data_IF_495125760005
#
_entry.id   IF_495125760005
#
_cell.length_a   1.000
_cell.length_b   1.000
_cell.length_c   1.000
_cell.angle_alpha   90.00
_cell.angle_beta   90.00
_cell.angle_gamma   90.00
#
_symmetry.space_group_name_H-M   'P 1'
#
loop_
_entity.id
_entity.type
_entity.pdbx_description
1 polymer ?
#
# COMPACT_ATOMS: atom_id res chain seq x y z
N UNK A 1 17.25 -7.02 21.61
CA UNK A 1 17.38 -7.08 19.82
C UNK A 1 18.03 -8.39 19.45
N UNK A 2 17.09 -9.06 18.52
CA UNK A 2 17.15 -10.11 18.06
C UNK A 2 17.09 -10.11 16.63
N UNK A 3 18.57 -10.69 15.56
CA UNK A 3 18.46 -9.93 14.42
C UNK A 3 18.22 -10.60 13.53
N UNK A 4 17.54 -12.00 14.18
CA UNK A 4 17.30 -12.82 12.72
C UNK A 4 15.76 -12.89 12.38
N UNK A 5 15.22 -12.71 11.17
CA UNK A 5 13.88 -12.80 11.37
C UNK A 5 14.24 -14.35 11.07
N UNK A 6 12.80 -15.16 11.71
CA UNK A 6 12.29 -16.45 11.90
C UNK A 6 11.78 -17.25 10.55
N UNK A 7 12.25 -18.02 10.20
CA UNK A 7 11.57 -18.67 8.82
C UNK A 7 10.20 -18.18 8.70
N UNK A 8 9.20 -18.23 10.01
CA UNK A 8 7.89 -17.87 9.82
C UNK A 8 7.54 -16.22 9.40
N UNK A 9 8.34 -15.25 9.53
CA UNK A 9 8.83 -13.79 9.85
C UNK A 9 9.00 -13.88 7.97
N UNK A 10 9.57 -14.75 7.45
CA UNK A 10 9.75 -14.68 5.62
C UNK A 10 8.20 -15.22 5.38
N UNK A 11 7.99 -16.24 5.84
CA UNK A 11 6.49 -16.56 5.48
C UNK A 11 5.32 -15.79 4.84
N UNK A 12 5.14 -14.73 6.25
CA UNK A 12 4.01 -14.02 6.58
C UNK A 12 4.38 -12.81 5.82
N UNK A 13 6.02 -12.43 5.42
CA UNK A 13 6.25 -11.71 4.64
C UNK A 13 6.20 -12.15 3.71
N UNK A 14 6.06 -12.84 2.67
CA UNK A 14 6.03 -13.55 1.81
C UNK A 14 4.29 -13.33 1.27
N UNK A 15 3.39 -13.71 2.06
CA UNK A 15 2.16 -14.04 2.24
C UNK A 15 1.93 -12.47 1.74
N UNK A 16 1.75 -11.40 3.13
CA UNK A 16 1.70 -9.91 2.55
C UNK A 16 2.12 -9.54 1.68
N UNK A 17 3.17 -9.52 1.03
CA UNK A 17 4.08 -9.20 -0.15
C UNK A 17 2.95 -9.71 -1.58
N UNK A 18 2.62 -10.77 -1.45
CA UNK A 18 1.62 -11.72 -2.41
C UNK A 18 0.22 -10.96 -2.48
N UNK A 19 -0.31 -10.66 -1.32
CA UNK A 19 -1.43 -9.73 -1.18
C UNK A 19 -1.37 -8.27 -1.92
N UNK A 20 -0.42 -7.52 -1.40
CA UNK A 20 0.19 -6.31 -1.99
C UNK A 20 -0.12 -6.34 -3.55
N UNK A 21 0.58 -7.45 -3.99
CA UNK A 21 0.83 -8.07 -5.73
C UNK A 21 -0.62 -7.99 -6.00
N UNK A 22 -1.39 -8.80 -5.44
CA UNK A 22 -2.76 -8.74 -5.76
C UNK A 22 -3.80 -7.77 -6.17
N UNK A 23 -3.44 -6.68 -5.23
CA UNK A 23 -4.55 -5.45 -5.08
C UNK A 23 -4.41 -4.43 -5.99
N UNK A 24 -2.57 -4.67 -6.43
CA UNK A 24 -2.01 -3.74 -7.81
C UNK A 24 -2.43 -4.06 -8.70
N UNK A 25 -2.70 -5.73 -9.05
CA UNK A 25 -3.12 -5.97 -10.17
C UNK A 25 -4.49 -5.70 -10.24
N UNK A 26 -5.31 -5.68 -8.82
CA UNK A 26 -6.70 -5.02 -8.85
C UNK A 26 -7.06 -3.76 -9.68
N UNK A 27 -5.94 -2.66 -9.16
CA UNK A 27 -5.39 -1.43 -9.37
C UNK A 27 -4.74 -1.38 -10.88
N UNK A 28 -4.67 -2.17 -11.46
CA UNK A 28 -3.76 -2.00 -12.57
C UNK A 28 -4.01 -1.03 -13.53
N UNK A 29 -5.74 -0.78 -13.59
CA UNK A 29 -6.10 -0.09 -14.59
C UNK A 29 -6.45 1.76 -14.79
N UNK A 30 -6.46 1.79 -13.20
CA UNK A 30 -5.85 2.99 -12.46
C UNK A 30 -4.55 3.39 -12.58
N UNK A 31 -3.96 2.76 -12.59
CA UNK A 31 -2.01 3.27 -12.70
C UNK A 31 -1.32 3.25 -13.93
N UNK A 32 -0.84 4.03 -14.18
CA UNK A 32 -0.02 4.42 -15.48
C UNK A 32 0.77 3.36 -15.49
N UNK A 33 1.60 3.19 -16.88
CA UNK A 33 2.68 2.43 -17.49
C UNK A 33 3.91 2.78 -16.10
N UNK A 34 4.51 4.20 -16.39
CA UNK A 34 5.56 4.08 -15.20
C UNK A 34 5.25 3.32 -14.17
N UNK A 35 3.82 4.12 -13.40
CA UNK A 35 3.71 3.46 -11.89
C UNK A 35 3.61 1.87 -11.74
N UNK A 36 2.86 1.52 -12.88
CA UNK A 36 3.30 -0.08 -13.05
C UNK A 36 4.84 -0.61 -13.35
N UNK A 37 5.61 -0.31 -13.83
CA UNK A 37 6.60 -0.48 -13.64
C UNK A 37 7.93 0.13 -12.32
N UNK A 38 7.40 0.64 -12.07
CA UNK A 38 7.91 1.26 -10.35
C UNK A 38 7.66 0.23 -9.07
N UNK A 39 6.35 -0.25 -9.49
CA UNK A 39 5.87 -0.99 -9.05
C UNK A 39 5.85 -2.51 -8.73
N UNK A 40 6.40 -2.66 -10.13
CA UNK A 40 7.40 -4.42 -10.01
C UNK A 40 8.86 -4.08 -9.78
N UNK A 41 9.47 -2.78 -9.92
CA UNK A 41 10.45 -2.45 -9.41
C UNK A 41 10.59 -2.86 -7.88
N UNK A 42 10.02 -1.72 -7.39
CA UNK A 42 9.50 -2.27 -5.57
C UNK A 42 9.38 -3.62 -5.32
N UNK A 43 8.82 -4.52 -5.66
CA UNK A 43 8.45 -5.39 -5.37
C UNK A 43 9.74 -6.52 -5.71
N UNK A 44 10.44 -6.10 -6.89
CA UNK A 44 11.86 -6.92 -7.03
C UNK A 44 12.88 -6.90 -5.90
N UNK A 45 12.83 -5.17 -5.83
CA UNK A 45 14.02 -5.44 -4.38
C UNK A 45 13.46 -5.27 -2.70
N UNK A 46 12.22 -5.85 -2.81
CA UNK A 46 11.86 -5.94 -1.54
C UNK A 46 11.19 -4.82 -0.68
N UNK A 47 11.12 -3.63 -1.12
CA UNK A 47 10.85 -2.43 -0.86
C UNK A 47 9.00 -2.16 -0.35
N UNK A 48 8.30 -3.31 -0.47
CA UNK A 48 7.33 -3.23 -0.40
C UNK A 48 6.43 -2.74 0.64
N UNK A 49 6.82 -2.35 1.94
CA UNK A 49 6.45 -1.34 2.67
C UNK A 49 6.39 0.42 2.11
N UNK A 50 7.55 0.64 1.10
CA UNK A 50 7.05 1.83 0.36
C UNK A 50 6.70 1.87 -0.62
N UNK A 51 5.97 0.81 -1.37
CA UNK A 51 5.48 0.63 -2.56
C UNK A 51 4.11 1.03 -2.38
N UNK A 52 3.52 0.02 -1.04
CA UNK A 52 2.02 0.80 -0.45
C UNK A 52 1.73 1.90 -0.06
N UNK A 53 2.64 2.91 0.34
CA UNK A 53 2.75 4.39 0.68
C UNK A 53 2.39 4.98 -0.42
N UNK A 54 3.65 4.28 -1.60
CA UNK A 54 3.25 5.14 -3.42
C UNK A 54 2.37 4.87 -3.51
N UNK A 55 1.29 3.86 -3.45
CA UNK A 55 0.45 3.72 -4.22
C UNK A 55 -0.74 4.16 -3.29
N UNK A 56 -0.86 4.63 -2.35
CA UNK A 56 -1.45 5.17 -1.42
C UNK A 56 -1.54 6.78 -2.12
N UNK A 57 -0.58 7.05 -2.46
CA UNK A 57 0.28 8.34 -2.76
C UNK A 57 -0.90 8.79 -4.54
N UNK A 58 -0.11 7.91 -5.09
CA UNK A 58 -0.63 8.37 -6.37
C UNK A 58 -2.36 7.57 -6.71
N UNK A 59 -3.13 7.12 -5.97
CA UNK A 59 -4.67 6.99 -5.68
C UNK A 59 -4.82 8.30 -4.93
N UNK A 60 -4.45 8.68 -4.18
CA UNK A 60 -4.41 10.28 -3.20
C UNK A 60 -4.75 11.03 -4.15
N UNK A 61 -3.36 11.71 -4.22
CA UNK A 61 -3.05 12.59 -5.27
C UNK A 61 -3.77 13.38 -6.45
N UNK A 62 -4.32 12.19 -7.28
CA UNK A 62 -4.76 12.36 -8.61
C UNK A 62 -6.18 11.73 -8.38
N UNK A 63 -6.56 11.97 -7.23
CA UNK A 63 -7.89 11.54 -7.08
C UNK A 63 -8.77 10.53 -7.75
N UNK A 64 -8.01 9.24 -7.91
CA UNK A 64 -8.52 8.18 -8.91
C UNK A 64 -9.82 7.16 -7.94
N UNK A 65 -10.39 7.01 -8.54
CA UNK A 65 -11.50 6.35 -7.80
C UNK A 65 -11.33 5.14 -7.33
N UNK A 66 -11.26 4.99 -6.45
CA UNK A 66 -11.34 3.70 -5.55
C UNK A 66 -12.63 3.24 -4.88
N UNK A 67 -13.11 2.13 -5.22
CA UNK A 67 -13.63 1.49 -4.15
C UNK A 67 -13.71 1.37 -2.80
N UNK A 68 -14.79 1.16 -1.55
CA UNK A 68 -14.61 1.33 -0.46
C UNK A 68 -13.65 -0.20 0.29
N UNK A 69 -13.89 -0.68 -0.96
CA UNK A 69 -13.50 -2.63 -0.60
C UNK A 69 -11.96 -2.22 -0.82
N UNK A 70 -11.33 -1.96 -2.01
CA UNK A 70 -10.12 -1.68 -2.55
C UNK A 70 -9.35 -0.64 -1.11
N UNK A 71 -10.31 0.59 -1.00
CA UNK A 71 -9.52 1.19 0.16
C UNK A 71 -9.22 0.58 1.29
N UNK A 72 -10.43 -0.42 2.06
CA UNK A 72 -10.42 -1.25 2.98
C UNK A 72 -9.23 -2.04 2.89
N UNK A 73 -9.08 -2.70 1.66
CA UNK A 73 -7.60 -3.72 1.48
C UNK A 73 -6.24 -2.72 1.98
N UNK A 74 -6.09 -1.74 1.31
CA UNK A 74 -4.82 -0.68 1.21
C UNK A 74 -4.88 -0.73 2.63
N UNK A 75 -6.14 0.01 3.71
CA UNK A 75 -5.78 -0.07 4.35
C UNK A 75 -5.90 -0.90 5.89
N UNK A 76 -6.33 -2.31 5.56
CA UNK A 76 -5.88 -2.98 6.06
C UNK A 76 -4.18 -3.66 5.88
N UNK A 77 -4.01 -3.94 4.71
CA UNK A 77 -2.68 -3.96 4.39
C UNK A 77 -1.38 -3.32 5.16
N UNK A 78 -1.58 -1.81 5.26
CA UNK A 78 -0.95 -0.88 6.18
C UNK A 78 -1.25 -1.18 7.66
N UNK A 79 -1.92 -1.34 7.66
CA UNK A 79 -2.41 -1.76 9.34
C UNK A 79 -1.20 -3.32 9.90
N UNK A 80 -0.89 -3.99 9.06
CA UNK A 80 0.34 -5.11 9.66
C UNK A 80 1.40 -4.16 9.38
N UNK A 81 1.69 -2.90 9.28
CA UNK A 81 3.02 -2.42 9.15
C UNK A 81 3.12 -1.61 10.46
N UNK A 82 4.41 -1.08 10.55
CA UNK A 82 4.39 0.53 11.56
C UNK A 82 3.33 1.25 11.18
N UNK A 83 3.01 2.00 12.93
CA UNK A 83 2.19 3.18 12.99
C UNK A 83 2.41 4.04 11.73
N UNK A 84 3.84 4.44 11.13
CA UNK A 84 4.03 5.96 10.69
C UNK A 84 3.84 5.32 9.17
N UNK A 85 3.99 4.16 8.62
CA UNK A 85 2.84 3.78 7.20
C UNK A 85 1.84 3.57 7.24
N UNK A 86 1.26 3.28 8.08
CA UNK A 86 0.08 3.37 8.20
C UNK A 86 -1.01 4.42 8.35
N UNK A 87 -0.35 5.37 9.00
CA UNK A 87 -0.87 6.75 8.92
C UNK A 87 -0.93 7.83 7.90
N UNK A 88 0.38 7.38 7.17
CA UNK A 88 0.55 8.14 5.82
C UNK A 88 -0.34 7.21 4.83
N UNK A 89 -0.47 6.40 4.61
CA UNK A 89 -1.16 5.64 4.06
C UNK A 89 -3.07 6.09 4.03
N UNK A 90 -3.32 5.95 5.13
CA UNK A 90 -4.65 6.91 5.90
C UNK A 90 -4.58 8.25 5.21
N UNK A 91 -3.32 8.59 5.55
CA UNK A 91 -3.99 10.51 5.47
C UNK A 91 -4.13 10.76 3.65
N UNK A 92 -3.61 9.55 2.74
CA UNK A 92 -3.20 9.77 1.34
C UNK A 92 -4.37 9.32 0.99
N UNK A 93 -5.33 8.68 1.26
CA UNK A 93 -6.22 8.14 0.88
C UNK A 93 -7.21 8.87 1.29
N UNK A 94 -7.29 9.63 2.37
CA UNK A 94 -8.89 10.63 3.02
C UNK A 94 -9.31 11.44 1.68
N UNK A 95 -10.05 11.57 1.71
CA UNK A 95 -10.92 12.43 0.71
C UNK A 95 -10.77 14.18 1.19
N UNK A 96 -10.23 14.67 0.31
CA UNK A 96 -9.91 16.54 -0.04
C UNK A 96 -11.37 16.88 0.02
N UNK A 97 -11.16 17.42 1.89
CA UNK A 97 -12.98 17.82 2.48
C UNK A 97 -12.90 17.00 3.57
N UNK A 98 -11.88 16.64 4.42
CA UNK A 98 -12.06 16.25 6.11
C UNK A 98 -11.50 17.46 6.72
N UNK A 99 -12.19 18.68 6.47
CA UNK A 99 -12.08 19.80 7.56
C UNK A 99 -12.93 19.48 8.60
N UNK A 100 -12.03 19.36 10.07
CA UNK A 100 -12.69 19.45 11.08
C UNK A 100 -14.24 20.38 11.58
N UNK A 101 -15.07 19.08 11.28
CA UNK A 101 -16.17 19.56 11.84
C UNK A 101 -16.74 19.08 13.19
N UNK A 102 -16.46 19.76 13.93
CA UNK A 102 -17.16 19.47 15.48
C UNK A 102 -16.92 21.49 16.09
#
# INVERSE_FOLDING_TARGET
MNLFRTHEDYIELRRWESRLAALLESLADRLDIAEREDAAEYLAHGESGLLIEFVADWIGEDERPITDEERAVLLALAGELDEQVRDRVARSLSPPGGAGGL
#
